data_IF_536943030388
#
_entry.id   IF_536943030388
#
_cell.length_a   1.000
_cell.length_b   1.000
_cell.length_c   1.000
_cell.angle_alpha   90.00
_cell.angle_beta   90.00
_cell.angle_gamma   90.00
#
_symmetry.space_group_name_H-M   'P 1'
#
loop_
_entity.id
_entity.type
_entity.pdbx_description
1 polymer ?
#
# COMPACT_ATOMS: atom_id res chain seq x y z
N UNK A 1 6.33 12.12 4.36
CA UNK A 1 4.66 13.41 5.05
C UNK A 1 4.17 14.01 4.00
N UNK A 2 3.17 13.82 4.25
CA UNK A 2 1.69 13.65 3.08
C UNK A 2 0.92 15.17 4.14
N UNK A 3 1.63 16.09 4.83
CA UNK A 3 0.63 16.81 5.49
C UNK A 3 0.00 18.21 4.35
N UNK A 4 0.21 17.56 3.32
CA UNK A 4 -0.87 18.61 2.24
C UNK A 4 -1.36 18.15 1.67
N UNK A 5 -2.46 18.61 1.26
CA UNK A 5 -3.36 17.98 0.34
C UNK A 5 -4.31 16.98 0.77
N UNK A 6 -4.47 15.67 0.36
CA UNK A 6 -5.31 14.92 0.29
C UNK A 6 -5.17 13.42 0.93
N UNK A 7 -3.82 13.63 1.43
CA UNK A 7 -3.25 12.55 2.35
C UNK A 7 -2.82 12.14 3.80
N UNK A 8 -3.63 11.51 4.63
CA UNK A 8 -3.18 11.43 5.67
C UNK A 8 -3.53 10.05 5.98
N UNK A 9 -3.12 9.83 7.72
CA UNK A 9 -3.21 8.61 8.35
C UNK A 9 -3.61 8.28 9.43
N UNK A 10 -4.55 7.47 9.51
CA UNK A 10 -5.42 7.39 11.00
C UNK A 10 -4.92 6.24 11.62
N UNK A 11 -4.46 6.23 12.90
CA UNK A 11 -4.64 4.97 14.22
C UNK A 11 -5.63 4.54 14.30
N UNK A 12 -6.14 3.58 14.51
CA UNK A 12 -7.22 2.72 15.61
C UNK A 12 -6.87 2.25 16.39
N UNK A 13 -7.32 2.32 17.39
CA UNK A 13 -5.97 1.33 18.46
C UNK A 13 -7.05 0.28 19.10
N UNK A 14 -8.21 0.35 18.63
CA UNK A 14 -9.11 -0.63 18.70
C UNK A 14 -8.93 -2.09 18.30
N UNK A 15 -8.27 -1.45 16.48
CA UNK A 15 -7.70 -3.09 15.95
C UNK A 15 -6.32 -2.66 15.77
N UNK A 16 -5.52 -1.57 16.47
CA UNK A 16 -4.37 -1.85 16.22
C UNK A 16 -3.92 -1.45 14.77
N UNK A 17 -4.46 -0.76 13.54
CA UNK A 17 -4.00 -0.58 12.40
C UNK A 17 -3.87 1.04 12.50
N UNK A 18 -3.04 1.30 11.27
CA UNK A 18 -2.64 2.00 10.61
C UNK A 18 -3.31 2.28 9.40
N UNK A 19 -4.15 3.83 8.63
CA UNK A 19 -4.88 3.32 8.09
C UNK A 19 -4.19 4.66 6.84
N UNK A 20 -4.04 4.24 5.78
CA UNK A 20 -3.45 5.73 4.89
C UNK A 20 -4.87 6.06 3.83
N UNK A 21 -5.06 6.95 3.74
CA UNK A 21 -6.06 7.87 3.19
C UNK A 21 -5.70 8.47 2.37
N UNK A 22 -5.94 8.31 0.92
CA UNK A 22 -5.76 9.08 -0.20
C UNK A 22 -7.33 9.50 -0.79
N UNK A 23 -7.58 10.98 -1.10
CA UNK A 23 -9.17 11.52 -1.75
C UNK A 23 -10.04 10.27 -0.73
N UNK A 24 -10.23 10.44 0.49
CA UNK A 24 -11.31 9.52 1.16
C UNK A 24 -11.21 8.20 0.95
N UNK A 25 -10.37 7.23 0.37
CA UNK A 25 -9.95 6.19 -0.25
C UNK A 25 -9.12 5.51 0.39
N UNK A 26 -9.14 4.50 1.39
CA UNK A 26 -7.96 4.03 2.21
C UNK A 26 -7.42 3.40 1.19
N UNK A 27 -6.07 3.59 0.87
CA UNK A 27 -5.36 2.91 -0.04
C UNK A 27 -3.90 2.07 0.39
N UNK A 28 -4.02 2.14 1.81
CA UNK A 28 -3.62 0.98 2.79
C UNK A 28 -3.38 0.95 4.36
N UNK A 29 -3.59 -0.49 4.53
CA UNK A 29 -3.99 -0.71 6.20
C UNK A 29 -2.89 -1.62 6.60
N UNK A 30 -1.87 -0.68 7.62
CA UNK A 30 -0.91 -1.65 8.07
C UNK A 30 -1.63 -2.49 9.67
N UNK A 31 -1.61 -3.85 9.51
CA UNK A 31 -1.43 -4.50 11.07
C UNK A 31 -0.53 -4.46 11.71
N UNK A 32 -0.69 -3.83 12.95
CA UNK A 32 0.83 -3.27 13.65
C UNK A 32 1.03 -4.92 14.13
N UNK A 33 -0.53 -5.32 14.85
CA UNK A 33 0.55 -6.97 15.38
C UNK A 33 0.45 -8.20 14.63
N UNK A 34 0.23 -8.17 13.02
CA UNK A 34 0.23 -9.24 12.28
C UNK A 34 1.06 -8.42 11.52
N UNK A 35 1.77 -7.30 11.65
CA UNK A 35 2.73 -6.80 10.89
C UNK A 35 2.76 -7.15 9.15
N UNK A 36 1.29 -6.82 8.86
CA UNK A 36 0.70 -7.37 7.41
C UNK A 36 -0.03 -5.68 6.95
N UNK A 37 0.57 -5.41 5.33
CA UNK A 37 0.12 -4.74 4.88
C UNK A 37 -1.12 -4.74 4.04
N UNK A 38 -2.24 -4.04 3.79
CA UNK A 38 -3.41 -4.29 2.81
C UNK A 38 -3.17 -3.59 1.87
N UNK A 39 -3.19 -3.29 0.78
CA UNK A 39 -2.51 -2.72 -0.49
C UNK A 39 -4.20 -2.43 -1.07
N UNK A 40 -4.28 -1.31 -1.62
CA UNK A 40 -5.82 -0.69 -2.02
C UNK A 40 -5.73 0.55 -3.05
N UNK A 41 -5.91 0.44 -4.57
CA UNK A 41 -5.92 1.53 -5.24
C UNK A 41 -7.46 2.26 -5.18
N UNK A 42 -8.49 1.82 -4.69
CA UNK A 42 -9.31 1.94 -4.59
C UNK A 42 -10.54 2.49 -6.42
N UNK A 43 -9.95 1.59 -6.88
CA UNK A 43 -10.15 1.90 -8.28
C UNK A 43 -9.79 3.01 -8.84
N UNK A 44 -8.53 3.87 -8.31
CA UNK A 44 -7.76 5.12 -8.82
C UNK A 44 -6.67 5.02 -9.36
N UNK A 45 -6.12 3.84 -10.63
CA UNK A 45 -5.21 3.44 -10.59
C UNK A 45 -4.03 4.37 -11.54
N UNK A 46 -3.76 5.36 -10.49
CA UNK A 46 -3.06 6.34 -11.07
C UNK A 46 -1.82 6.84 -11.17
N UNK A 47 -0.67 7.63 -11.43
CA UNK A 47 0.53 7.77 -10.76
C UNK A 47 0.49 8.56 -9.03
N UNK A 48 0.00 8.94 -8.81
CA UNK A 48 -0.40 9.71 -7.57
C UNK A 48 -0.70 8.25 -6.45
N UNK A 49 -1.85 7.67 -6.90
CA UNK A 49 -1.87 6.37 -6.01
C UNK A 49 -1.19 5.65 -5.71
N UNK A 50 -0.07 5.25 -7.19
CA UNK A 50 1.11 4.32 -7.05
C UNK A 50 2.14 5.07 -6.41
N UNK A 51 2.96 6.34 -6.63
CA UNK A 51 3.30 7.03 -5.75
C UNK A 51 4.07 7.18 -4.65
N UNK A 52 2.14 7.10 -4.09
CA UNK A 52 1.62 7.28 -2.57
C UNK A 52 1.95 5.35 -2.12
N UNK A 53 1.52 4.92 -2.85
CA UNK A 53 1.62 3.15 -2.64
C UNK A 53 3.14 2.96 -2.14
N UNK A 54 4.45 3.55 -2.88
CA UNK A 54 5.29 3.42 -3.13
C UNK A 54 6.34 4.05 -2.09
N UNK A 55 5.87 4.96 -1.67
CA UNK A 55 6.65 6.11 -0.31
C UNK A 55 5.88 4.95 0.87
N UNK A 56 4.59 4.32 1.09
CA UNK A 56 4.46 3.18 2.23
C UNK A 56 5.30 2.35 2.29
N UNK A 57 5.51 1.77 0.82
CA UNK A 57 6.31 0.53 1.04
C UNK A 57 7.95 0.53 1.44
N UNK A 58 8.08 2.02 0.95
CA UNK A 58 9.73 2.26 1.21
C UNK A 58 9.62 2.16 2.69
N UNK A 59 8.79 2.27 3.62
CA UNK A 59 9.13 2.55 5.13
C UNK A 59 8.60 1.06 5.60
N UNK A 60 7.91 0.40 5.32
CA UNK A 60 7.63 -0.45 5.58
C UNK A 60 8.29 -1.89 5.10
N UNK A 61 8.76 -2.15 4.15
CA UNK A 61 9.19 -3.41 3.40
C UNK A 61 10.17 -2.96 2.13
N UNK A 62 10.79 -2.57 2.53
CA UNK A 62 12.44 -2.05 1.74
C UNK A 62 12.54 -3.11 0.75
N UNK A 63 12.56 -2.65 -0.44
CA UNK A 63 12.89 -3.07 -1.89
C UNK A 63 11.15 -3.80 -2.39
N UNK A 64 10.20 -3.46 -1.58
CA UNK A 64 8.83 -3.48 -2.16
C UNK A 64 8.10 -2.74 -3.01
N UNK A 65 7.94 -2.76 -4.09
CA UNK A 65 7.53 -1.45 -5.51
C UNK A 65 6.28 -1.81 -5.83
N UNK A 66 5.47 -1.23 -6.36
CA UNK A 66 4.31 -1.20 -7.16
C UNK A 66 4.85 -0.69 -8.49
N UNK A 67 4.57 -0.89 -9.75
CA UNK A 67 4.84 -0.63 -11.03
C UNK A 67 3.58 -0.89 -12.10
N UNK A 68 3.93 -0.13 -13.36
CA UNK A 68 2.80 -0.37 -14.23
C UNK A 68 3.79 -0.86 -15.49
N UNK A 69 3.26 -1.61 -16.38
CA UNK A 69 3.94 -2.32 -17.06
C UNK A 69 2.90 -2.81 -18.50
N UNK A 70 2.50 -2.17 -19.51
CA UNK A 70 1.30 -2.17 -20.63
C UNK A 70 0.11 -1.84 -20.24
N UNK A 71 -0.13 -0.84 -19.36
CA UNK A 71 -1.73 -0.27 -18.26
C UNK A 71 -1.61 -1.21 -17.34
N UNK A 72 -0.88 -2.36 -17.06
CA UNK A 72 -1.47 -3.14 -15.71
C UNK A 72 -0.30 -2.73 -14.57
N UNK A 73 -0.87 -2.87 -13.33
CA UNK A 73 -0.03 -2.81 -12.13
C UNK A 73 0.24 -4.07 -11.29
N UNK A 74 1.53 -3.83 -11.18
CA UNK A 74 2.20 -5.08 -10.43
C UNK A 74 2.48 -5.23 -9.60
N UNK A 75 3.00 -5.79 -8.50
CA UNK A 75 3.99 -5.87 -7.13
C UNK A 75 4.90 -6.42 -7.48
N UNK A 76 5.91 -5.84 -6.99
CA UNK A 76 7.40 -6.94 -6.83
C UNK A 76 7.77 -6.84 -5.60
N UNK A 77 8.35 -7.75 -4.89
CA UNK A 77 9.16 -8.04 -3.80
C UNK A 77 9.59 -9.28 -3.39
N UNK A 78 11.12 -9.48 -2.88
CA UNK A 78 12.05 -10.57 -3.02
C UNK A 78 11.92 -11.22 -3.86
N UNK A 79 12.04 -10.50 -5.48
CA UNK A 79 12.22 -10.94 -6.64
C UNK A 79 11.39 -11.53 -7.20
N UNK A 80 10.06 -11.63 -6.58
CA UNK A 80 9.13 -11.74 -7.14
C UNK A 80 7.92 -10.83 -7.74
N UNK A 81 7.66 -11.16 -8.67
CA UNK A 81 6.64 -10.46 -9.23
C UNK A 81 5.55 -10.63 -9.53
N UNK A 82 4.39 -10.26 -8.95
CA UNK A 82 2.90 -10.57 -8.56
C UNK A 82 2.01 -9.53 -9.38
N UNK A 83 1.10 -10.43 -10.03
CA UNK A 83 -0.23 -8.89 -9.89
C UNK A 83 -0.31 -8.14 -8.68
N UNK A 84 -1.22 -6.80 -9.16
CA UNK A 84 -1.66 -6.03 -8.44
C UNK A 84 -2.87 -6.01 -8.05
N UNK A 85 -3.47 -6.82 -7.42
CA UNK A 85 -4.71 -6.58 -6.33
C UNK A 85 -5.40 -5.87 -5.35
N UNK A 86 -6.41 -5.43 -5.48
CA UNK A 86 -6.93 -4.63 -4.71
C UNK A 86 -7.15 -5.46 -3.48
N UNK A 87 -6.78 -5.29 -2.48
CA UNK A 87 -6.99 -5.97 -1.04
C UNK A 87 -6.03 -6.80 -1.17
N UNK A 88 -5.05 -6.69 -1.71
CA UNK A 88 -3.86 -7.56 -1.32
C UNK A 88 -3.44 -7.57 -0.20
N UNK A 89 -2.64 -8.61 0.40
CA UNK A 89 -1.91 -8.58 1.39
C UNK A 89 -0.59 -8.88 1.85
N UNK A 90 0.03 -8.22 2.30
CA UNK A 90 1.89 -8.14 2.32
C UNK A 90 2.18 -8.15 3.65
N UNK A 91 3.04 -9.23 3.82
CA UNK A 91 4.02 -9.66 5.11
C UNK A 91 5.57 -10.03 4.79
N UNK A 92 6.26 -9.92 6.10
CA UNK A 92 7.96 -10.05 5.10
C UNK A 92 8.53 -11.17 4.53
N UNK A 93 7.08 -12.28 4.79
CA UNK A 93 7.18 -13.45 3.95
C UNK A 93 6.88 -13.55 2.03
N UNK A 94 6.24 -12.35 2.09
CA UNK A 94 5.90 -11.93 0.64
C UNK A 94 4.67 -11.60 0.57
N UNK A 95 3.76 -11.79 -0.26
CA UNK A 95 1.91 -11.88 -0.98
C UNK A 95 1.41 -12.46 0.01
N UNK A 96 0.57 -12.40 0.77
CA UNK A 96 -0.16 -13.60 1.43
C UNK A 96 -1.24 -14.31 0.61
#
# INVERSE_FOLDING_TARGET
NWSNSNTFVEYNSNTNCSTVVLHRTAIATYDHKNEALKLNSGGYTTNTTKSRLNAILSEIFVGACVFQKNFNWFFNYNNQTHDFNDGMIITEGGVM
#
